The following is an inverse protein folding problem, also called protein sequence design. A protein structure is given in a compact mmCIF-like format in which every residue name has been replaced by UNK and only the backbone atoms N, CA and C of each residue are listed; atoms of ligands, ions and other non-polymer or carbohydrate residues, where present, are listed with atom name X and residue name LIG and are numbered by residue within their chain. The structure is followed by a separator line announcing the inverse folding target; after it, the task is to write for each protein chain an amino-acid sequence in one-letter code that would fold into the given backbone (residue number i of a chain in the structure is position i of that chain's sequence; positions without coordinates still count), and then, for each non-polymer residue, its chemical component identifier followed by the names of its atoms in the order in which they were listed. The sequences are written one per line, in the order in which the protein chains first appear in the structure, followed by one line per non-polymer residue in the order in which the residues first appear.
data_IF_002182949491
#
_entry.id   IF_002182949491
#
_cell.length_a   1.000
_cell.length_b   1.000
_cell.length_c   1.000
_cell.angle_alpha   90.00
_cell.angle_beta   90.00
_cell.angle_gamma   90.00
#
_symmetry.space_group_name_H-M   'P 1'
#
loop_
_entity.id
_entity.type
_entity.pdbx_description
1 polymer ?
#
# COMPACT_ATOMS: atom_id res chain seq x y z
N UNK A 1 18.31 -2.30 -22.99
CA UNK A 1 18.04 -1.31 -22.13
C UNK A 1 16.60 -1.75 -21.52
N UNK A 2 16.37 -2.29 -20.02
CA UNK A 2 15.63 -2.77 -19.69
C UNK A 2 15.24 -1.26 -18.48
N UNK A 3 14.57 -0.41 -18.92
CA UNK A 3 13.35 0.37 -17.95
C UNK A 3 12.68 -0.18 -18.10
N UNK A 4 12.29 -0.59 -16.60
CA UNK A 4 10.71 -1.16 -16.12
C UNK A 4 10.14 -0.06 -15.11
N UNK A 5 9.05 0.09 -16.29
CA UNK A 5 7.72 0.90 -16.10
C UNK A 5 7.41 0.42 -14.75
N UNK A 6 7.20 1.24 -13.44
CA UNK A 6 6.54 1.06 -12.22
C UNK A 6 5.13 0.91 -12.18
N UNK A 7 4.94 0.31 -11.56
CA UNK A 7 3.01 -0.26 -11.85
C UNK A 7 2.61 0.77 -11.25
N UNK A 8 1.17 1.33 -11.98
CA UNK A 8 0.69 2.88 -11.42
C UNK A 8 0.26 2.25 -10.20
N UNK A 9 0.54 2.90 -9.53
CA UNK A 9 -0.18 2.65 -7.63
C UNK A 9 -0.85 3.86 -7.69
N UNK A 10 -1.15 5.10 -7.96
CA UNK A 10 -1.97 6.54 -7.75
C UNK A 10 -3.52 6.02 -8.10
N UNK A 11 -4.40 6.12 -6.50
CA UNK A 11 -5.90 5.98 -6.42
C UNK A 11 -6.38 5.64 -4.97
N UNK A 12 -6.86 5.42 -5.07
CA UNK A 12 -7.77 4.70 -3.49
C UNK A 12 -8.08 3.44 -3.70
N UNK A 13 -7.58 2.88 -2.66
CA UNK A 13 -7.58 0.90 -2.32
C UNK A 13 -8.16 1.15 -0.78
N UNK A 14 -9.50 0.08 -1.25
CA UNK A 14 -9.79 -0.48 -0.11
C UNK A 14 -8.87 -1.54 0.50
N UNK A 15 -8.19 -1.35 1.57
CA UNK A 15 -7.27 -2.23 2.22
C UNK A 15 -8.00 -3.06 3.08
N UNK A 16 -7.89 -4.77 3.22
CA UNK A 16 -7.81 -5.48 4.39
C UNK A 16 -6.82 -6.08 4.85
N UNK A 17 -7.09 -6.00 5.83
CA UNK A 17 -6.20 -7.33 6.64
C UNK A 17 -7.03 -7.74 8.10
N UNK A 18 -7.02 -9.16 8.01
CA UNK A 18 -7.37 -9.93 8.48
C UNK A 18 -9.20 -9.32 8.82
N UNK A 19 -9.48 -8.28 10.39
CA UNK A 19 -10.84 -8.42 10.38
C UNK A 19 -10.71 -7.07 10.52
N UNK A 20 -10.02 -5.87 10.12
CA UNK A 20 -10.03 -4.09 9.49
C UNK A 20 -9.89 -4.08 7.94
N UNK A 21 -10.58 -3.01 7.59
CA UNK A 21 -11.16 -2.42 6.63
C UNK A 21 -10.36 -0.97 6.99
N UNK A 22 -9.38 -0.47 5.82
CA UNK A 22 -9.35 1.14 5.93
C UNK A 22 -9.37 1.29 4.16
N UNK A 23 -8.98 2.71 4.04
CA UNK A 23 -9.30 3.18 2.79
C UNK A 23 -7.67 3.91 2.58
N UNK A 24 -6.72 3.48 1.82
CA UNK A 24 -5.31 3.62 1.25
C UNK A 24 -5.29 4.61 0.26
N UNK A 25 -5.39 6.03 -0.05
CA UNK A 25 -4.76 6.63 -0.98
C UNK A 25 -3.41 6.73 -1.12
N UNK A 26 -3.19 6.64 -2.36
CA UNK A 26 -2.03 6.83 -2.94
C UNK A 26 -1.68 7.87 -3.42
N UNK A 27 -1.02 8.45 -3.91
CA UNK A 27 -0.28 9.37 -5.23
C UNK A 27 0.87 8.92 -5.78
N UNK A 28 1.26 8.81 -6.94
CA UNK A 28 2.30 8.75 -7.95
C UNK A 28 2.73 9.85 -8.40
N UNK A 29 4.04 10.97 -7.96
CA UNK A 29 4.52 11.83 -8.72
C UNK A 29 5.53 11.01 -9.26
N UNK A 30 5.80 10.67 -10.41
CA UNK A 30 7.07 10.18 -11.49
C UNK A 30 7.61 8.86 -10.96
N UNK A 31 8.75 9.19 -9.51
CA UNK A 31 9.53 8.29 -8.28
C UNK A 31 8.91 8.44 -7.21
N UNK A 32 8.20 9.49 -7.05
CA UNK A 32 7.96 9.85 -5.79
C UNK A 32 6.23 9.15 -5.53
N UNK A 33 6.42 8.50 -4.01
CA UNK A 33 5.02 7.63 -3.98
C UNK A 33 4.62 8.84 -2.39
N UNK A 34 3.48 9.10 -2.84
CA UNK A 34 2.76 9.28 -1.31
C UNK A 34 1.82 8.53 -0.79
N UNK A 35 1.07 8.75 0.15
CA UNK A 35 0.22 8.28 0.90
C UNK A 35 -0.72 8.38 1.46
N UNK A 36 -2.17 7.97 2.00
CA UNK A 36 -2.29 8.18 3.67
C UNK A 36 -3.72 7.27 3.40
N UNK A 37 -3.83 6.69 4.89
CA UNK A 37 -4.59 5.60 5.07
C UNK A 37 -5.61 6.29 6.05
N UNK A 38 -6.95 5.78 5.68
CA UNK A 38 -8.16 6.50 6.71
C UNK A 38 -8.58 5.14 7.40
N UNK A 39 -8.77 5.10 8.54
CA UNK A 39 -9.09 3.93 9.40
C UNK A 39 -10.14 4.23 10.11
N UNK A 40 -11.47 3.66 10.47
CA UNK A 40 -12.65 4.53 11.54
C UNK A 40 -12.17 5.65 11.72
N UNK A 41 -12.32 6.74 10.48
CA UNK A 41 -12.52 8.16 10.77
C UNK A 41 -10.97 8.67 11.08
N UNK A 42 -9.82 7.83 11.36
CA UNK A 42 -8.44 8.38 11.73
C UNK A 42 -7.63 8.67 10.31
N UNK A 43 -6.62 9.43 10.13
CA UNK A 43 -6.19 9.69 9.00
C UNK A 43 -4.43 9.44 9.64
N UNK A 44 -3.58 8.82 8.57
CA UNK A 44 -2.18 8.79 8.97
C UNK A 44 -1.78 8.48 7.86
N UNK A 45 -0.61 9.11 7.58
CA UNK A 45 0.61 9.01 6.57
C UNK A 45 1.09 8.13 6.64
N UNK A 46 1.19 7.61 5.40
CA UNK A 46 2.18 6.40 4.97
C UNK A 46 3.16 6.55 4.70
N UNK A 47 4.31 6.00 5.75
CA UNK A 47 5.32 6.51 6.14
C UNK A 47 6.67 5.82 4.75
N UNK A 48 7.84 5.18 5.45
CA UNK A 48 8.83 5.39 3.62
C UNK A 48 8.56 4.10 3.07
N UNK A 49 7.82 4.85 1.93
CA UNK A 49 7.36 3.95 0.38
C UNK A 49 8.39 3.87 -0.69
N UNK A 50 8.49 2.51 -1.28
CA UNK A 50 9.46 2.54 -1.89
C UNK A 50 8.55 1.34 -3.14
N UNK A 51 8.38 2.08 -4.50
CA UNK A 51 8.22 1.48 -5.68
C UNK A 51 8.66 0.73 -6.24
N UNK A 52 9.39 -0.81 -6.84
CA UNK A 52 10.03 -1.54 -7.60
C UNK A 52 9.35 -2.24 -8.70
N UNK A 53 9.28 -2.31 -10.09
CA UNK A 53 8.49 -2.57 -10.72
C UNK A 53 7.12 -3.23 -10.13
N UNK A 54 6.55 -4.41 -9.56
CA UNK A 54 5.30 -4.38 -9.24
C UNK A 54 5.46 -4.78 -7.65
N UNK A 55 6.35 -4.33 -7.23
CA UNK A 55 6.85 -4.55 -5.71
C UNK A 55 6.49 -3.47 -4.75
N UNK A 56 5.51 -2.73 -4.15
CA UNK A 56 5.29 -1.77 -2.85
C UNK A 56 5.62 -2.18 -1.64
N UNK A 57 6.12 -1.39 -0.91
CA UNK A 57 6.87 -1.33 0.36
C UNK A 57 6.34 -0.05 0.93
N UNK A 58 5.78 0.16 1.65
CA UNK A 58 5.37 1.34 2.72
C UNK A 58 5.02 0.78 4.29
N UNK A 59 5.30 2.13 4.81
CA UNK A 59 4.93 2.02 6.79
C UNK A 59 3.72 2.65 7.12
N UNK A 60 3.05 2.78 8.29
CA UNK A 60 1.80 2.99 8.86
C UNK A 60 2.24 2.66 10.30
N UNK A 61 2.27 3.80 11.22
CA UNK A 61 3.18 3.74 12.47
C UNK A 61 4.27 2.76 12.46
N UNK A 62 4.09 2.10 13.40
CA UNK A 62 5.20 0.63 13.67
C UNK A 62 4.90 -0.42 12.76
N UNK A 63 3.72 -0.41 11.80
CA UNK A 63 3.83 -1.54 11.03
C UNK A 63 4.37 -1.26 9.70
N UNK A 64 4.61 -2.68 8.92
CA UNK A 64 5.67 -2.25 7.93
C UNK A 64 4.76 -3.02 6.90
N UNK A 65 4.43 -2.40 5.81
CA UNK A 65 3.75 -3.03 4.59
C UNK A 65 4.57 -3.66 3.79
N UNK A 66 4.42 -4.85 3.17
CA UNK A 66 4.94 -5.39 1.73
C UNK A 66 4.16 -6.33 0.78
N UNK A 67 4.16 -5.78 -0.32
CA UNK A 67 3.52 -6.93 -1.32
C UNK A 67 3.30 -6.52 -3.13
N UNK A 68 2.80 -6.68 -3.29
CA UNK A 68 2.76 -6.76 -5.39
C UNK A 68 1.55 -6.21 -5.57
N UNK A 69 1.65 -5.39 -6.46
CA UNK A 69 -0.06 -4.86 -7.10
C UNK A 69 0.15 -5.49 -8.37
N UNK A 70 -0.98 -6.04 -9.09
CA UNK A 70 -1.68 -6.59 -10.19
C UNK A 70 -2.25 -5.87 -10.49
N UNK A 71 -2.50 -4.98 -11.43
CA UNK A 71 -3.76 -4.65 -11.86
C UNK A 71 -4.28 -3.66 -11.19
N UNK A 72 -5.24 -3.76 -10.64
CA UNK A 72 -6.27 -3.09 -9.48
C UNK A 72 -6.66 -4.11 -8.68
N UNK A 73 -5.44 -4.51 -8.21
CA UNK A 73 -5.55 -5.34 -7.15
C UNK A 73 -3.82 -5.46 -6.32
N UNK A 74 -4.27 -5.09 -4.94
CA UNK A 74 -2.86 -5.32 -4.60
C UNK A 74 -2.63 -6.93 -3.31
N UNK A 75 -1.61 -7.04 -2.81
CA UNK A 75 -1.69 -8.36 -1.73
C UNK A 75 -0.04 -8.45 -1.47
N UNK A 76 -0.24 -8.71 0.16
CA UNK A 76 1.05 -8.97 0.48
C UNK A 76 1.21 -9.16 2.15
N UNK A 77 2.15 -9.21 2.70
CA UNK A 77 1.98 -8.88 4.23
C UNK A 77 1.99 -7.96 4.82
N UNK A 78 1.58 -7.79 6.00
CA UNK A 78 2.04 -6.92 7.22
C UNK A 78 2.90 -7.40 8.21
N UNK A 79 3.64 -6.49 8.73
CA UNK A 79 4.17 -6.94 9.55
C UNK A 79 4.41 -5.70 10.89
N UNK A 80 3.55 -6.20 11.81
CA UNK A 80 3.88 -5.19 13.03
C UNK A 80 4.44 -6.00 14.33
N UNK A 81 4.91 -5.47 15.44
CA UNK A 81 5.19 -5.92 16.83
C UNK A 81 4.52 -7.34 17.45
N UNK A 82 3.28 -7.37 17.30
CA UNK A 82 2.25 -8.21 17.07
C UNK A 82 2.59 -9.20 16.33
N UNK A 83 3.29 -9.64 15.46
CA UNK A 83 3.04 -10.44 14.11
C UNK A 83 2.94 -10.06 12.95
N UNK A 84 3.06 -11.06 12.09
CA UNK A 84 3.01 -10.58 10.59
C UNK A 84 1.30 -11.28 10.20
N UNK A 85 0.62 -10.28 9.21
CA UNK A 85 -1.18 -10.64 8.88
C UNK A 85 -0.97 -11.08 7.67
N UNK A 86 -1.73 -11.16 6.84
CA UNK A 86 -1.49 -10.94 4.91
C UNK A 86 -3.22 -10.22 4.81
N UNK A 87 -2.33 -9.03 4.01
CA UNK A 87 -3.04 -8.07 3.93
C UNK A 87 -3.63 -8.13 2.02
N UNK A 88 -4.81 -7.90 1.53
CA UNK A 88 -5.32 -7.57 0.29
C UNK A 88 -5.65 -6.08 0.32
N UNK A 89 -5.52 -5.59 -0.85
CA UNK A 89 -6.02 -4.52 -1.32
C UNK A 89 -6.98 -4.41 -2.99
N UNK A 90 -7.90 -3.79 -2.35
CA UNK A 90 -8.87 -3.49 -4.43
C UNK A 90 -9.31 -2.26 -4.44
N UNK A 91 -8.93 -1.55 -5.70
CA UNK A 91 -8.86 -0.65 -6.06
C UNK A 91 -10.49 0.28 -6.32
N UNK A 92 -10.70 1.16 -5.82
CA UNK A 92 -12.22 1.67 -5.72
C UNK A 92 -11.79 2.65 -6.82
N UNK A 93 -13.19 2.58 -7.73
CA UNK A 93 -13.31 3.38 -8.63
C UNK A 93 -14.27 4.45 -8.65
#
# INVERSE_FOLDING_TARGET
MFWTVPANVSGTWRLVDQEQEAELELAQECQIVSGRLLTNGRIEDVGERRLRGREISFSIGDTSYRGRVDGNTMTGTARADDGTSKWRAGRIN
#
